data_IF_257086006776
#
_entry.id   IF_257086006776
#
_cell.length_a   1.000
_cell.length_b   1.000
_cell.length_c   1.000
_cell.angle_alpha   90.00
_cell.angle_beta   90.00
_cell.angle_gamma   90.00
#
_symmetry.space_group_name_H-M   'P 1'
#
loop_
_entity.id
_entity.type
_entity.pdbx_description
1 polymer ?
#
# COMPACT_ATOMS: atom_id res chain seq x y z
N UNK A 1 -2.84 -22.14 -4.06
CA UNK A 1 -3.49 -20.67 -3.01
C UNK A 1 -3.34 -19.30 -3.96
N UNK A 2 -2.90 -19.78 -4.95
CA UNK A 2 -2.63 -17.88 -5.89
C UNK A 2 -4.09 -17.14 -6.01
N UNK A 3 -3.48 -15.99 -5.51
CA UNK A 3 -4.58 -14.83 -5.36
C UNK A 3 -5.03 -15.00 -4.12
N UNK A 4 -5.30 -15.60 -3.21
CA UNK A 4 -5.68 -16.13 -1.64
C UNK A 4 -5.16 -15.47 -0.34
N UNK A 5 -3.69 -14.68 -0.68
CA UNK A 5 -2.41 -14.62 -0.10
C UNK A 5 -2.69 -12.59 -0.26
N UNK A 6 -3.15 -12.15 1.24
CA UNK A 6 -3.07 -10.48 1.03
C UNK A 6 -2.20 -10.27 2.06
N UNK A 7 -0.57 -10.00 2.06
CA UNK A 7 0.18 -8.88 2.75
C UNK A 7 -0.20 -8.00 2.81
N UNK A 8 0.14 -7.26 4.38
CA UNK A 8 -0.50 -6.32 4.90
C UNK A 8 0.98 -5.06 4.95
N UNK A 9 0.77 -3.77 5.21
CA UNK A 9 1.77 -3.30 5.62
C UNK A 9 3.08 -2.75 4.75
N UNK A 10 3.52 -4.57 4.96
CA UNK A 10 4.80 -4.26 4.08
C UNK A 10 5.67 -3.58 4.00
N UNK A 11 6.19 -2.46 5.14
CA UNK A 11 7.01 -1.46 5.40
C UNK A 11 8.84 -1.79 5.30
N UNK A 12 8.74 -3.19 5.81
CA UNK A 12 9.70 -3.53 6.15
C UNK A 12 10.52 -4.02 5.00
N UNK A 13 9.70 -3.89 3.70
CA UNK A 13 10.53 -4.08 2.60
C UNK A 13 10.76 -3.16 2.05
N UNK A 14 11.09 -1.66 2.35
CA UNK A 14 11.38 -0.67 1.90
C UNK A 14 13.04 -0.56 2.68
N UNK A 15 13.48 -1.47 3.66
CA UNK A 15 14.70 -1.22 4.79
C UNK A 15 15.65 -2.27 3.77
N UNK A 16 15.29 -3.24 2.85
CA UNK A 16 16.01 -4.20 2.24
C UNK A 16 17.05 -3.51 0.88
N UNK A 17 17.41 -4.40 0.81
CA UNK A 17 18.17 -3.63 -0.51
C UNK A 17 17.89 -3.53 -1.94
N UNK A 18 17.48 -2.93 -3.09
CA UNK A 18 17.39 -2.72 -4.15
C UNK A 18 17.06 -4.39 -4.79
N UNK A 19 18.04 -5.26 -4.57
CA UNK A 19 17.89 -6.46 -4.90
C UNK A 19 17.23 -7.62 -5.01
N UNK A 20 17.03 -7.41 -3.03
CA UNK A 20 16.48 -8.04 -2.52
C UNK A 20 15.20 -7.83 -2.92
N UNK A 21 14.48 -6.60 -2.61
CA UNK A 21 12.92 -5.97 -3.02
C UNK A 21 12.80 -6.71 -4.30
N UNK A 22 13.29 -6.07 -5.40
CA UNK A 22 13.30 -7.20 -6.76
C UNK A 22 13.23 -8.62 -6.94
N UNK A 23 13.31 -9.12 -6.31
CA UNK A 23 13.20 -10.88 -6.22
C UNK A 23 12.19 -10.69 -5.46
N UNK A 24 11.95 -10.08 -4.47
CA UNK A 24 10.36 -10.32 -3.65
C UNK A 24 9.34 -10.30 -4.53
N UNK A 25 9.58 -8.56 -5.28
CA UNK A 25 8.48 -8.81 -6.47
C UNK A 25 8.49 -10.19 -7.21
N UNK A 26 9.15 -10.76 -7.86
CA UNK A 26 9.14 -11.76 -8.80
C UNK A 26 8.18 -12.67 -8.06
N UNK A 27 8.74 -12.71 -6.48
CA UNK A 27 8.02 -13.79 -6.10
C UNK A 27 6.35 -14.09 -5.81
N UNK A 28 6.45 -12.25 -5.55
CA UNK A 28 4.81 -12.53 -4.88
C UNK A 28 4.21 -12.14 -5.98
N UNK A 29 4.54 -11.66 -7.27
CA UNK A 29 3.80 -11.53 -9.05
C UNK A 29 3.62 -13.09 -9.13
N UNK A 30 4.40 -14.03 -9.11
CA UNK A 30 4.44 -15.71 -9.54
C UNK A 30 3.13 -16.26 -8.76
N UNK A 31 3.14 -15.42 -7.28
CA UNK A 31 2.20 -16.29 -6.21
C UNK A 31 1.03 -15.92 -6.37
N UNK A 32 0.86 -14.62 -7.01
CA UNK A 32 -0.25 -13.87 -6.74
C UNK A 32 -0.83 -12.95 -5.52
N UNK A 33 0.72 -12.60 -4.71
CA UNK A 33 0.43 -12.12 -3.34
C UNK A 33 -0.29 -10.33 -3.99
N UNK A 34 -1.20 -10.58 -3.02
CA UNK A 34 -1.67 -8.99 -3.01
C UNK A 34 -1.36 -7.66 -1.40
N UNK A 35 -1.29 -6.89 -1.61
CA UNK A 35 -0.63 -5.98 -0.67
C UNK A 35 -1.49 -5.20 0.27
N UNK A 36 -2.11 -4.45 1.10
CA UNK A 36 -2.66 -3.78 1.74
C UNK A 36 -2.31 -2.91 2.45
N UNK A 37 -1.87 -1.68 1.87
CA UNK A 37 -1.25 0.07 2.59
C UNK A 37 -1.95 0.57 3.30
N UNK A 38 -1.31 0.44 4.92
CA UNK A 38 -2.27 1.51 5.81
C UNK A 38 -1.07 2.44 6.50
N UNK A 39 -0.82 3.77 5.75
CA UNK A 39 -0.10 4.68 5.33
C UNK A 39 0.29 5.48 6.67
N UNK A 40 -0.86 5.82 7.27
CA UNK A 40 -0.90 6.40 8.86
C UNK A 40 -0.69 5.74 10.15
N UNK A 41 -1.07 4.48 9.95
CA UNK A 41 -0.89 3.52 11.22
C UNK A 41 0.76 3.20 11.57
N UNK A 42 1.40 4.06 10.65
CA UNK A 42 3.26 3.36 10.51
C UNK A 42 3.48 4.42 10.04
N UNK A 43 3.01 5.62 10.07
CA UNK A 43 4.36 7.04 9.99
C UNK A 43 4.65 7.92 11.08
N UNK A 44 3.75 7.39 12.03
CA UNK A 44 4.46 7.72 13.14
C UNK A 44 4.65 6.90 14.39
N UNK A 45 5.06 5.87 13.69
CA UNK A 45 6.19 4.97 14.43
C UNK A 45 7.36 5.74 15.37
N UNK A 46 7.88 5.27 16.06
CA UNK A 46 9.03 6.55 16.71
C UNK A 46 9.56 5.72 16.26
N UNK A 47 11.18 6.84 16.05
CA UNK A 47 12.79 6.11 15.41
C UNK A 47 13.41 5.20 16.09
N UNK A 48 13.80 4.12 15.72
CA UNK A 48 14.67 3.33 16.30
C UNK A 48 15.87 4.18 16.57
N UNK A 49 16.86 4.40 16.62
CA UNK A 49 17.86 5.00 17.08
C UNK A 49 18.87 3.09 16.49
N UNK A 50 18.83 2.25 16.84
CA UNK A 50 19.73 1.21 16.42
C UNK A 50 19.16 0.75 14.73
N UNK A 51 18.22 1.52 14.26
CA UNK A 51 18.37 0.84 13.09
C UNK A 51 18.51 2.41 12.33
N UNK A 52 19.59 2.27 10.99
CA UNK A 52 20.08 3.19 10.12
C UNK A 52 20.22 2.28 8.66
N UNK A 53 19.84 3.26 7.47
CA UNK A 53 19.00 4.34 7.37
C UNK A 53 17.84 4.46 7.61
N UNK A 54 17.52 5.53 8.04
CA UNK A 54 15.52 5.52 8.96
C UNK A 54 15.65 5.90 7.33
N UNK A 55 14.18 4.73 7.32
CA UNK A 55 13.37 5.24 5.95
C UNK A 55 11.78 5.24 6.46
N UNK A 56 11.06 5.82 5.70
CA UNK A 56 9.96 6.28 5.99
C UNK A 56 8.71 5.43 6.61
N UNK A 57 9.02 4.06 6.56
CA UNK A 57 8.02 3.32 7.12
C UNK A 57 6.63 3.39 6.33
N UNK A 58 6.87 3.19 4.99
CA UNK A 58 5.34 3.46 4.31
C UNK A 58 5.59 1.79 3.31
N UNK A 59 4.77 1.62 2.89
CA UNK A 59 4.51 0.59 1.75
C UNK A 59 4.90 1.14 0.45
N UNK A 60 6.16 0.34 0.15
CA UNK A 60 6.74 0.93 -1.25
C UNK A 60 5.82 0.95 -2.86
N UNK A 61 4.69 1.58 -2.60
CA UNK A 61 3.92 1.66 -3.65
C UNK A 61 4.42 1.91 -5.03
N UNK A 62 5.65 2.53 -5.15
CA UNK A 62 6.23 3.01 -6.10
C UNK A 62 6.65 2.08 -6.97
N UNK A 63 7.22 1.18 -5.78
CA UNK A 63 7.63 0.17 -6.98
C UNK A 63 6.68 -1.13 -6.76
N UNK A 64 5.69 -1.27 -5.76
CA UNK A 64 4.80 -2.31 -5.95
C UNK A 64 4.07 -2.77 -7.04
N UNK A 65 3.76 -0.99 -7.12
CA UNK A 65 2.53 -1.04 -8.47
C UNK A 65 3.39 -1.54 -9.88
N UNK A 66 4.04 -0.52 -10.02
CA UNK A 66 5.11 -0.64 -11.35
C UNK A 66 5.51 -2.50 -11.42
N UNK A 67 5.64 -2.84 -10.66
CA UNK A 67 6.15 -4.68 -10.26
C UNK A 67 4.70 -5.37 -10.82
N UNK A 68 3.78 -4.91 -10.65
CA UNK A 68 2.39 -5.47 -11.47
C UNK A 68 1.54 -6.07 -9.91
N UNK A 69 1.90 -5.76 -9.13
CA UNK A 69 1.52 -6.46 -7.62
C UNK A 69 0.17 -5.35 -7.33
N UNK A 70 -0.85 -5.90 -7.19
CA UNK A 70 -2.24 -5.28 -6.96
C UNK A 70 -1.81 -4.95 -5.49
N UNK A 71 -2.08 -3.93 -5.18
CA UNK A 71 -2.02 -2.86 -4.12
C UNK A 71 -3.29 -2.13 -3.13
N UNK A 72 -4.00 -2.31 -2.50
CA UNK A 72 -5.30 -1.74 -1.74
C UNK A 72 -4.54 -0.70 -0.52
N UNK A 73 -5.63 0.12 -0.35
CA UNK A 73 -5.62 1.05 0.68
C UNK A 73 -6.45 0.44 1.61
N UNK A 74 -6.09 0.38 2.89
CA UNK A 74 -6.72 0.06 4.13
C UNK A 74 -6.31 1.56 5.55
N UNK A 75 -7.02 1.68 6.80
CA UNK A 75 -6.98 2.79 7.52
C UNK A 75 -6.36 2.00 9.05
N UNK A 76 -6.19 0.67 8.60
CA UNK A 76 -6.01 0.11 9.96
C UNK A 76 -6.25 0.38 11.36
N UNK A 77 -5.46 0.97 12.34
CA UNK A 77 -6.55 1.37 13.50
C UNK A 77 -7.14 2.73 12.96
N UNK A 78 -7.92 3.06 13.83
CA UNK A 78 -8.98 3.85 13.84
C UNK A 78 -9.24 4.84 15.50
N UNK A 79 -8.69 5.90 15.51
CA UNK A 79 -9.15 6.50 17.25
C UNK A 79 -8.57 5.68 18.54
N UNK A 80 -7.84 4.62 18.24
CA UNK A 80 -7.37 3.75 19.08
C UNK A 80 -6.06 4.07 20.14
N UNK A 81 -5.80 3.01 21.04
CA UNK A 81 -4.53 3.75 21.83
C UNK A 81 -3.35 3.60 21.31
N UNK A 82 -2.88 3.10 20.12
CA UNK A 82 -1.97 2.59 18.69
C UNK A 82 -2.26 3.83 18.29
N UNK A 83 -2.93 4.13 18.03
CA UNK A 83 -3.19 5.28 16.44
C UNK A 83 -4.20 6.63 16.73
N UNK A 84 -4.00 7.31 17.55
CA UNK A 84 -5.31 8.18 18.31
C UNK A 84 -5.66 9.11 17.15
N UNK A 85 -5.09 9.49 16.44
CA UNK A 85 -5.19 10.70 15.40
C UNK A 85 -5.69 9.90 13.67
N UNK A 86 -5.35 8.84 14.00
CA UNK A 86 -6.39 8.08 12.31
C UNK A 86 -8.02 8.16 12.58
N UNK A 87 -8.34 9.35 11.77
CA UNK A 87 -9.41 8.92 11.76
C UNK A 87 -10.63 8.20 11.14
N UNK A 88 -10.05 7.59 10.06
CA UNK A 88 -10.82 6.61 9.34
C UNK A 88 -10.46 6.79 7.67
N UNK A 89 -10.52 8.00 7.53
CA UNK A 89 -10.76 8.82 6.23
C UNK A 89 -9.46 8.24 5.43
N UNK A 90 -9.74 7.36 4.10
CA UNK A 90 -8.79 6.74 3.24
C UNK A 90 -8.77 8.08 2.30
N UNK A 91 -9.32 9.19 1.98
CA UNK A 91 -8.56 10.04 1.53
C UNK A 91 -7.34 10.68 2.00
N UNK A 92 -7.50 10.89 3.29
CA UNK A 92 -6.50 10.88 4.08
C UNK A 92 -5.00 9.88 3.76
N UNK A 93 -5.37 8.68 4.22
CA UNK A 93 -4.83 7.34 3.63
C UNK A 93 -3.93 7.71 2.47
N UNK A 94 -5.09 7.67 1.26
CA UNK A 94 -4.20 8.24 -0.20
C UNK A 94 -3.51 8.82 -0.35
N UNK A 95 -3.71 10.04 0.27
CA UNK A 95 -2.46 11.34 0.30
C UNK A 95 -1.52 11.18 0.74
N UNK A 96 -1.69 10.65 1.77
CA UNK A 96 -0.26 10.06 2.62
C UNK A 96 0.42 9.22 2.04
N UNK A 97 -0.25 7.86 1.42
CA UNK A 97 0.93 7.11 0.74
C UNK A 97 1.30 7.74 -0.25
N UNK A 98 0.29 8.59 -1.54
CA UNK A 98 0.99 9.45 -2.65
C UNK A 98 2.44 10.48 -2.51
N UNK A 99 2.01 11.13 -1.47
CA UNK A 99 3.26 11.89 -0.56
C UNK A 99 4.24 11.17 0.03
N UNK A 100 3.87 10.14 0.87
CA UNK A 100 5.30 9.47 1.28
C UNK A 100 5.84 9.04 0.57
N UNK A 101 5.31 8.61 -0.75
CA UNK A 101 6.37 7.55 -1.20
C UNK A 101 6.57 8.43 -3.05
N UNK A 102 6.05 9.40 -2.99
CA UNK A 102 6.09 10.48 -4.41
C UNK A 102 5.52 9.77 -5.33
N UNK A 103 4.23 9.08 -5.03
CA UNK A 103 3.99 8.52 -6.26
C UNK A 103 2.39 9.70 -6.61
N UNK A 104 2.64 9.28 -8.10
CA UNK A 104 1.76 10.46 -8.65
C UNK A 104 1.02 9.97 -9.92
N UNK A 105 1.14 8.47 -10.14
CA UNK A 105 0.13 7.77 -10.82
C UNK A 105 -1.43 7.55 -10.56
N UNK A 106 -1.97 8.90 -10.99
CA UNK A 106 -3.74 9.03 -10.63
C UNK A 106 -4.55 8.26 -10.94
N UNK A 107 -4.13 7.49 -11.91
CA UNK A 107 -5.11 6.39 -12.34
C UNK A 107 -4.59 5.15 -11.76
N UNK A 108 -3.75 4.91 -11.18
CA UNK A 108 -3.15 3.51 -10.36
C UNK A 108 -3.70 4.00 -8.63
N UNK A 109 -3.41 5.20 -8.48
CA UNK A 109 -3.73 5.92 -6.82
C UNK A 109 -5.51 5.13 -6.88
N UNK A 110 -6.30 6.19 -8.01
CA UNK A 110 -8.02 5.93 -7.87
C UNK A 110 -8.07 4.33 -8.08
N UNK A 111 -7.43 3.63 -8.25
CA UNK A 111 -7.48 1.85 -8.32
C UNK A 111 -7.45 1.41 -7.15
N UNK A 112 -6.10 2.07 -6.52
CA UNK A 112 -5.94 1.60 -4.61
C UNK A 112 -6.92 1.61 -4.23
N UNK A 113 -7.27 3.05 -4.19
CA UNK A 113 -8.06 3.49 -3.35
C UNK A 113 -9.83 3.03 -3.54
N UNK A 114 -9.91 1.77 -4.37
CA UNK A 114 -11.24 1.34 -5.03
C UNK A 114 -11.06 0.23 -5.52
N UNK A 115 -11.44 -0.43 -7.08
CA UNK A 115 -11.34 -1.53 -7.01
C UNK A 115 -10.27 -2.54 -7.01
N UNK A 116 -9.30 -2.28 -6.15
CA UNK A 116 -7.79 -3.01 -5.75
C UNK A 116 -8.80 -3.39 -3.96
N UNK A 117 -9.06 -2.72 -3.22
CA UNK A 117 -9.48 -3.39 -2.67
C UNK A 117 -10.58 -4.24 -2.11
N UNK A 118 -11.79 -3.98 -3.76
CA UNK A 118 -12.77 -5.39 -4.11
C UNK A 118 -11.87 -6.14 -4.02
N UNK A 119 -11.36 -6.06 -5.01
CA UNK A 119 -10.43 -7.50 -5.62
C UNK A 119 -9.35 -8.23 -4.22
N UNK A 120 -9.06 -7.45 -3.45
CA UNK A 120 -8.39 -7.90 -2.24
C UNK A 120 -9.06 -8.93 -1.52
N UNK A 121 -10.53 -8.02 -1.15
CA UNK A 121 -11.55 -8.78 -0.23
C UNK A 121 -12.25 -9.74 -1.26
N UNK A 122 -11.83 -10.34 -2.65
CA UNK A 122 -12.75 -11.36 -3.09
C UNK A 122 -14.35 -11.08 -3.63
N UNK A 123 -14.39 -9.73 -3.55
CA UNK A 123 -15.74 -8.93 -4.37
C UNK A 123 -15.85 -8.95 -5.76
N UNK A 124 -17.39 -8.89 -6.20
CA UNK A 124 -17.33 -9.21 -7.85
C UNK A 124 -16.65 -7.44 -7.98
N UNK A 125 -15.84 -7.36 -9.62
CA UNK A 125 -16.01 -6.89 -10.16
C UNK A 125 -17.09 -5.40 -9.98
N UNK A 126 -16.38 -3.80 -10.19
CA UNK A 126 -17.78 -3.05 -10.43
C UNK A 126 -18.04 -3.04 -11.89
N UNK A 127 -18.65 -2.49 -12.36
CA UNK A 127 -19.39 -2.66 -13.37
C UNK A 127 -19.51 -1.12 -13.75
N UNK A 128 -18.57 -0.87 -14.95
CA UNK A 128 -18.27 0.31 -16.07
C UNK A 128 -17.48 1.41 -15.11
N UNK A 129 -16.61 0.96 -14.36
CA UNK A 129 -15.39 2.09 -13.72
C UNK A 129 -14.36 2.61 -15.06
N UNK A 130 -14.76 3.85 -15.17
CA UNK A 130 -13.79 4.91 -16.21
C UNK A 130 -12.65 5.30 -15.14
N UNK A 131 -11.59 5.04 -14.90
CA UNK A 131 -10.93 5.85 -14.45
C UNK A 131 -9.98 7.41 -14.82
N UNK A 132 -10.54 7.56 -16.21
CA UNK A 132 -9.99 8.35 -17.31
C UNK A 132 -10.13 9.85 -16.46
N UNK A 133 -9.25 10.34 -16.09
CA UNK A 133 -9.22 12.28 -15.14
C UNK A 133 -9.11 12.80 -16.66
N UNK A 134 -10.23 13.68 -16.67
CA UNK A 134 -10.53 14.83 -18.23
C UNK A 134 -9.69 15.47 -17.06
N UNK A 135 -8.70 16.13 -17.38
CA UNK A 135 -8.16 17.58 -17.08
C UNK A 135 -8.76 18.59 -18.13
#
# INVERSE_FOLDING_TARGET
MQGKVVAIHGISIAAHSRMYRRRLYDLMKKADVMMIACPTAWIDTPRSESIGPVHNSMTPVDELDPAGITVALGTDNVCDAMVPWNGGDMWHELMTLATGCRYDEMEALAKIATVNGRRVLGLPPLENTDFSIQI
#
